data_IF_334133903663
#
_entry.id   IF_334133903663
#
_cell.length_a   1.000
_cell.length_b   1.000
_cell.length_c   1.000
_cell.angle_alpha   90.00
_cell.angle_beta   90.00
_cell.angle_gamma   90.00
#
_symmetry.space_group_name_H-M   'P 1'
#
loop_
_entity.id
_entity.type
_entity.pdbx_description
1 polymer ?
#
# COMPACT_ATOMS: atom_id res chain seq x y z
N UNK A 1 -10.97 -20.98 23.75
CA UNK A 1 -10.52 -20.67 22.63
C UNK A 1 -11.13 -21.80 21.50
N UNK A 2 -11.65 -21.70 20.56
CA UNK A 2 -11.72 -22.38 19.65
C UNK A 2 -11.29 -21.82 18.38
N UNK A 3 -10.92 -22.90 17.30
CA UNK A 3 -10.08 -22.77 15.93
C UNK A 3 -11.73 -22.89 15.26
N UNK A 4 -11.56 -21.81 14.27
CA UNK A 4 -12.48 -21.82 13.36
C UNK A 4 -11.92 -21.47 11.78
N UNK A 5 -12.90 -22.57 10.67
CA UNK A 5 -11.91 -22.19 9.73
C UNK A 5 -12.43 -20.80 8.90
N UNK A 6 -11.54 -19.63 8.79
CA UNK A 6 -11.64 -18.38 8.11
C UNK A 6 -12.39 -18.06 7.17
N UNK A 7 -12.66 -19.29 6.25
CA UNK A 7 -14.23 -18.89 5.30
C UNK A 7 -14.91 -18.97 5.87
N UNK A 8 -15.25 -19.30 7.21
CA UNK A 8 -16.73 -18.64 7.54
C UNK A 8 -17.72 -17.16 8.12
N UNK A 9 -15.92 -16.83 7.78
CA UNK A 9 -16.36 -15.43 8.23
C UNK A 9 -16.55 -14.33 6.40
N UNK A 10 -16.53 -15.05 5.75
CA UNK A 10 -16.42 -14.38 4.50
C UNK A 10 -18.06 -13.59 4.73
N UNK A 11 -18.30 -12.31 4.19
CA UNK A 11 -19.17 -11.64 3.94
C UNK A 11 -19.56 -10.72 5.18
N UNK A 12 -18.96 -11.06 6.51
CA UNK A 12 -19.27 -10.46 7.51
C UNK A 12 -18.54 -9.11 6.97
N UNK A 13 -19.10 -8.43 7.75
CA UNK A 13 -19.25 -6.58 7.56
C UNK A 13 -18.63 -6.30 9.58
N UNK A 14 -17.92 -5.42 9.78
CA UNK A 14 -17.40 -5.01 10.63
C UNK A 14 -17.65 -3.28 10.59
N UNK A 15 -17.77 -3.07 12.08
CA UNK A 15 -18.32 -1.80 11.76
C UNK A 15 -16.91 -0.95 12.52
N UNK A 16 -15.88 0.09 11.79
CA UNK A 16 -15.48 1.30 12.50
C UNK A 16 -15.27 1.06 13.75
N UNK A 17 -13.96 1.12 14.94
CA UNK A 17 -14.28 1.31 16.45
C UNK A 17 -14.00 2.63 16.56
N UNK A 18 -13.95 3.92 15.65
CA UNK A 18 -14.14 5.07 15.88
C UNK A 18 -15.45 5.52 14.65
N UNK A 19 -16.70 4.83 14.69
CA UNK A 19 -17.48 5.22 14.08
C UNK A 19 -18.54 6.43 14.71
N UNK A 20 -18.01 7.01 15.67
CA UNK A 20 -18.78 7.84 16.95
C UNK A 20 -18.15 9.34 16.39
N UNK A 21 -17.21 9.15 15.61
CA UNK A 21 -16.21 10.11 15.11
C UNK A 21 -16.03 10.28 14.17
N UNK A 22 -16.66 9.84 13.09
CA UNK A 22 -16.85 10.04 11.68
C UNK A 22 -16.29 9.01 10.42
N UNK A 23 -15.78 7.63 10.88
CA UNK A 23 -15.23 6.61 10.43
C UNK A 23 -17.20 5.75 10.12
N UNK A 24 -17.83 6.15 9.30
CA UNK A 24 -19.37 5.81 9.33
C UNK A 24 -18.84 5.03 7.74
N UNK A 25 -17.89 3.63 7.90
CA UNK A 25 -18.07 3.10 6.83
C UNK A 25 -18.18 1.17 7.05
N UNK A 26 -18.67 0.66 6.02
CA UNK A 26 -18.69 -0.64 6.46
C UNK A 26 -16.88 -1.31 6.17
N UNK A 27 -16.31 -2.05 7.71
CA UNK A 27 -15.15 -2.69 7.49
C UNK A 27 -15.34 -4.49 6.94
N UNK A 28 -15.34 -4.59 5.60
CA UNK A 28 -15.51 -5.91 4.90
C UNK A 28 -14.06 -6.98 5.83
N UNK A 29 -14.42 -8.58 6.29
CA UNK A 29 -13.85 -8.99 6.33
C UNK A 29 -13.38 -9.77 4.88
N UNK A 30 -12.32 -9.80 4.49
CA UNK A 30 -11.33 -10.69 3.43
C UNK A 30 -10.31 -11.24 3.55
N UNK A 31 -11.18 -12.45 2.88
CA UNK A 31 -9.96 -13.37 2.65
C UNK A 31 -8.37 -12.98 1.88
N UNK A 32 -7.29 -13.03 2.38
CA UNK A 32 -5.93 -13.44 1.90
C UNK A 32 -4.97 -14.38 2.49
N UNK A 33 -3.96 -14.87 1.33
CA UNK A 33 -3.12 -15.75 1.40
C UNK A 33 -2.21 -15.31 2.51
N UNK A 34 -1.68 -14.14 2.63
CA UNK A 34 -0.87 -14.03 3.18
C UNK A 34 -1.26 -13.91 4.82
N UNK A 35 -2.05 -13.97 5.36
CA UNK A 35 -2.37 -13.99 6.28
C UNK A 35 -2.24 -15.73 6.88
N UNK A 36 -1.69 -15.78 8.00
CA UNK A 36 -1.84 -17.10 8.62
C UNK A 36 -1.58 -17.07 9.86
N UNK A 37 -2.22 -18.17 10.85
CA UNK A 37 -2.68 -18.43 12.52
C UNK A 37 -0.96 -19.04 13.12
N UNK A 38 -0.29 -18.93 12.33
CA UNK A 38 1.32 -18.97 13.05
C UNK A 38 1.70 -17.76 13.96
N UNK A 39 1.31 -16.53 13.59
CA UNK A 39 1.58 -15.27 14.36
C UNK A 39 0.26 -14.75 14.44
N UNK A 40 -0.22 -14.86 15.65
CA UNK A 40 -1.22 -14.20 15.84
C UNK A 40 -2.78 -15.13 16.69
N UNK A 41 -3.80 -14.32 15.70
CA UNK A 41 -5.25 -14.88 15.48
C UNK A 41 -5.70 -15.26 14.45
N UNK A 42 -5.29 -15.08 13.16
CA UNK A 42 -5.65 -15.41 11.44
C UNK A 42 -6.48 -14.15 11.36
N UNK A 43 -6.66 -12.91 12.15
CA UNK A 43 -6.84 -12.00 11.54
C UNK A 43 -6.05 -11.13 11.63
N UNK A 44 -6.15 -10.06 10.62
CA UNK A 44 -4.67 -9.02 10.56
C UNK A 44 -6.08 -7.38 9.75
N UNK A 45 -5.28 -6.20 10.39
CA UNK A 45 -6.18 -5.23 9.97
C UNK A 45 -5.00 -5.15 8.75
N UNK A 46 -6.09 -4.77 7.45
CA UNK A 46 -5.27 -4.09 6.51
C UNK A 46 -5.66 -2.62 5.92
N UNK A 47 -4.44 -2.21 6.13
CA UNK A 47 -4.49 -0.92 5.58
C UNK A 47 -4.21 -0.65 3.96
N UNK A 48 -5.01 -0.02 3.15
CA UNK A 48 -4.66 0.23 1.82
C UNK A 48 -3.56 0.81 1.34
N UNK A 49 -3.45 1.78 2.15
CA UNK A 49 -2.20 3.13 2.12
C UNK A 49 -1.02 2.48 2.52
N UNK A 50 -0.13 1.49 2.81
CA UNK A 50 0.56 1.49 4.10
C UNK A 50 1.07 0.05 3.76
N UNK A 51 0.45 -0.95 2.79
CA UNK A 51 1.64 -1.97 2.58
C UNK A 51 1.02 -2.62 1.06
N UNK A 52 2.40 -3.09 0.12
CA UNK A 52 1.97 -3.87 -1.34
C UNK A 52 0.42 -4.52 -1.21
N UNK A 53 0.22 -5.85 -0.07
CA UNK A 53 -0.34 -7.15 0.02
C UNK A 53 -1.50 -6.35 0.39
N UNK A 54 -1.68 -5.27 1.43
CA UNK A 54 -3.20 -4.99 1.84
C UNK A 54 -3.24 -3.84 0.67
N UNK A 55 -2.68 -3.10 -0.27
CA UNK A 55 -3.55 -2.28 -1.58
C UNK A 55 -3.73 -3.24 -2.38
N UNK A 56 -3.09 -4.45 -2.91
CA UNK A 56 -3.76 -5.25 -3.85
C UNK A 56 -4.21 -5.61 -3.32
N UNK A 57 -4.55 -6.71 -2.08
CA UNK A 57 -6.33 -7.11 -1.63
C UNK A 57 -7.40 -5.90 -1.42
N UNK A 58 -6.80 -5.11 -1.28
CA UNK A 58 -8.23 -4.13 -1.06
C UNK A 58 -8.77 -3.30 -2.19
N UNK A 59 -7.64 -2.80 -3.66
CA UNK A 59 -8.11 -2.27 -4.51
C UNK A 59 -8.92 -3.50 -5.58
N UNK A 60 -8.40 -4.99 -5.34
CA UNK A 60 -9.22 -6.25 -5.88
C UNK A 60 -10.63 -6.36 -5.38
N UNK A 61 -10.89 -5.78 -4.28
CA UNK A 61 -12.02 -5.71 -3.76
C UNK A 61 -13.42 -4.32 -3.36
N UNK A 62 -12.83 -3.67 -4.01
CA UNK A 62 -13.11 -2.39 -4.56
C UNK A 62 -12.85 -0.95 -3.47
N UNK A 63 -11.85 -1.16 -2.75
CA UNK A 63 -11.54 -0.30 -1.68
C UNK A 63 -10.31 0.82 -2.28
N UNK A 64 -10.87 1.64 -2.10
CA UNK A 64 -9.78 2.99 -2.18
C UNK A 64 -8.15 2.98 -1.67
N UNK A 65 -7.50 3.11 -1.87
CA UNK A 65 -6.46 4.01 -0.80
C UNK A 65 -6.24 5.28 -1.27
N UNK A 66 -6.34 5.45 0.08
CA UNK A 66 -6.80 7.47 0.15
C UNK A 66 -5.33 7.80 0.82
N UNK A 67 -4.84 8.88 0.27
CA UNK A 67 -3.34 9.70 0.98
C UNK A 67 -3.41 9.93 2.28
N UNK A 68 -3.46 9.00 2.84
CA UNK A 68 -3.22 9.00 4.42
C UNK A 68 -2.20 9.68 5.34
N UNK A 69 -1.20 9.92 5.03
CA UNK A 69 0.17 10.58 5.42
C UNK A 69 0.45 11.66 4.51
N UNK A 70 1.28 13.01 4.57
CA UNK A 70 1.33 13.80 3.94
C UNK A 70 3.33 13.46 4.34
N UNK A 71 3.81 14.17 2.98
CA UNK A 71 5.50 14.71 2.97
C UNK A 71 6.14 14.87 3.93
N UNK A 72 5.42 15.28 4.91
CA UNK A 72 5.53 15.20 6.31
C UNK A 72 5.45 14.17 7.77
N UNK A 73 5.32 13.11 6.87
CA UNK A 73 5.18 12.34 7.99
C UNK A 73 3.84 12.51 8.73
N UNK A 74 2.50 13.18 8.86
CA UNK A 74 1.59 13.30 9.64
C UNK A 74 -0.10 13.11 8.66
N UNK A 75 -0.82 12.52 9.10
CA UNK A 75 -1.97 12.53 9.18
C UNK A 75 -2.25 13.58 8.42
N UNK A 76 -3.48 13.30 6.92
CA UNK A 76 -3.71 13.99 6.08
C UNK A 76 -5.40 14.50 6.90
N UNK A 77 -6.14 15.38 6.23
CA UNK A 77 -7.53 15.50 6.61
C UNK A 77 -8.56 14.43 6.52
N UNK A 78 -7.74 13.29 5.78
CA UNK A 78 -8.76 11.79 5.95
C UNK A 78 -9.11 11.04 6.63
N UNK A 79 -8.05 11.49 8.17
CA UNK A 79 -7.73 10.61 9.00
C UNK A 79 -8.43 11.71 10.53
N UNK A 80 -10.03 11.43 10.29
CA UNK A 80 -10.48 12.04 11.39
C UNK A 80 -10.44 12.37 12.62
N UNK A 81 -9.89 13.41 13.45
CA UNK A 81 -9.36 13.41 14.86
C UNK A 81 -7.96 13.00 14.93
N UNK A 82 -7.14 12.87 14.11
CA UNK A 82 -5.78 13.02 14.18
C UNK A 82 -4.91 12.98 13.16
N UNK A 83 -5.50 14.77 12.21
CA UNK A 83 -4.69 15.46 11.44
C UNK A 83 -4.04 15.49 12.06
N UNK A 84 -2.58 16.32 10.90
CA UNK A 84 -1.61 16.42 11.92
C UNK A 84 -0.77 16.15 12.69
N UNK A 85 -1.20 14.75 13.25
CA UNK A 85 -0.32 13.89 14.40
C UNK A 85 0.69 13.20 13.55
N UNK A 86 1.84 13.56 13.94
CA UNK A 86 2.87 12.37 13.26
C UNK A 86 2.71 11.16 13.92
N UNK A 87 2.80 10.11 12.83
CA UNK A 87 2.32 8.51 12.86
C UNK A 87 3.54 8.22 13.95
N UNK A 88 4.55 8.28 13.71
CA UNK A 88 5.74 7.74 14.89
C UNK A 88 5.26 8.49 16.47
N UNK A 89 3.91 9.35 16.51
CA UNK A 89 3.36 9.73 17.66
C UNK A 89 2.25 9.40 17.92
N UNK A 90 1.91 8.74 16.87
CA UNK A 90 0.20 8.53 17.07
C UNK A 90 -0.42 7.71 17.77
N UNK A 91 0.57 6.57 17.98
CA UNK A 91 -0.29 5.42 19.23
C UNK A 91 -0.50 5.31 20.10
N UNK A 92 0.33 6.48 21.02
CA UNK A 92 -0.25 6.93 22.47
C UNK A 92 -1.81 7.30 22.22
N UNK A 93 -2.07 8.44 21.32
CA UNK A 93 -3.28 9.12 21.28
C UNK A 93 -4.25 8.14 20.39
N UNK A 94 -3.91 7.34 19.66
CA UNK A 94 -4.97 6.15 19.27
C UNK A 94 -5.29 5.23 20.19
N UNK A 95 -4.19 4.58 21.28
CA UNK A 95 -4.82 4.24 22.30
C UNK A 95 -5.51 4.47 23.20
N UNK A 96 -5.18 5.64 23.45
CA UNK A 96 -6.34 7.12 24.19
C UNK A 96 -7.90 6.75 23.43
N UNK A 97 -7.67 7.29 22.31
CA UNK A 97 -9.48 7.36 22.08
C UNK A 97 -9.80 6.11 21.82
N UNK A 98 -9.30 5.01 21.82
CA UNK A 98 -9.76 3.59 21.85
C UNK A 98 -10.33 3.57 23.07
N UNK A 99 -9.38 3.42 24.31
CA UNK A 99 -10.12 3.55 25.13
C UNK A 99 -11.54 4.60 25.61
N UNK A 100 -11.28 5.79 25.60
CA UNK A 100 -12.36 6.21 25.27
C UNK A 100 -13.70 6.10 24.68
N UNK A 101 -13.53 5.21 23.60
CA UNK A 101 -14.73 4.49 22.81
C UNK A 101 -14.88 3.60 23.31
N UNK A 102 -14.36 2.79 24.52
CA UNK A 102 -14.53 1.73 24.75
C UNK A 102 -14.44 0.63 24.01
N UNK A 103 -13.14 0.53 23.03
CA UNK A 103 -13.19 -0.06 22.34
C UNK A 103 -11.92 -1.03 22.14
N UNK A 104 -10.93 -0.58 23.28
CA UNK A 104 -9.73 -1.15 23.21
C UNK A 104 -10.25 -2.65 24.19
N UNK A 105 -9.46 -3.54 24.14
CA UNK A 105 -9.49 -4.70 24.51
C UNK A 105 -8.39 -5.06 25.05
N UNK A 106 -6.65 -4.82 24.01
CA UNK A 106 -6.00 -4.67 25.49
C UNK A 106 -5.12 -4.53 24.32
N UNK A 107 -3.26 -3.60 25.22
CA UNK A 107 -2.21 -3.14 24.96
C UNK A 107 -1.18 -3.76 24.95
N UNK A 108 0.02 -3.43 24.52
CA UNK A 108 1.02 -4.44 24.69
C UNK A 108 2.24 -3.76 23.89
N UNK A 109 3.60 -3.83 24.10
CA UNK A 109 4.53 -3.26 23.78
C UNK A 109 5.51 -4.43 23.10
N UNK A 110 5.86 -4.48 21.90
CA UNK A 110 6.56 -5.63 20.93
C UNK A 110 7.36 -4.91 20.42
N UNK A 111 9.12 -5.74 20.95
CA UNK A 111 10.26 -5.33 20.13
C UNK A 111 10.41 -6.00 19.16
N UNK A 112 10.62 -5.59 17.73
CA UNK A 112 10.73 -6.04 16.69
C UNK A 112 11.89 -5.13 15.83
N UNK A 113 12.29 -5.96 14.80
CA UNK A 113 13.43 -5.20 13.59
C UNK A 113 12.38 -4.45 13.23
N UNK A 114 12.35 -3.09 13.24
CA UNK A 114 12.34 -2.13 11.78
C UNK A 114 13.22 -1.69 11.17
N UNK A 115 12.37 -1.66 9.36
CA UNK A 115 13.29 -0.65 8.16
C UNK A 115 14.15 0.37 8.07
N UNK A 116 14.59 0.68 7.97
CA UNK A 116 16.05 1.68 7.88
C UNK A 116 16.56 2.06 7.07
N UNK A 117 16.20 3.51 6.13
CA UNK A 117 17.12 3.99 5.08
C UNK A 117 18.36 3.90 5.47
N UNK A 118 19.27 3.05 4.55
CA UNK A 118 20.64 2.84 4.62
C UNK A 118 20.78 4.10 4.49
N UNK A 119 20.82 5.31 4.20
CA UNK A 119 21.25 6.72 3.73
C UNK A 119 21.09 7.53 4.66
N UNK A 120 19.57 7.92 5.10
CA UNK A 120 19.75 8.43 6.69
C UNK A 120 19.80 7.94 7.79
N UNK A 121 19.49 6.55 8.06
CA UNK A 121 19.57 5.61 9.19
C UNK A 121 17.96 6.24 9.57
N UNK A 122 16.81 6.64 9.19
CA UNK A 122 15.76 7.25 9.45
C UNK A 122 14.51 5.71 9.64
N UNK A 123 13.95 6.04 10.19
CA UNK A 123 12.72 4.34 10.02
C UNK A 123 11.90 5.15 8.77
N UNK A 124 11.57 4.05 8.03
CA UNK A 124 10.80 3.59 6.90
C UNK A 124 9.03 3.95 6.89
N UNK A 125 8.36 4.20 5.95
CA UNK A 125 7.17 4.42 6.18
C UNK A 125 6.68 4.11 4.92
N UNK A 126 5.67 2.82 4.33
CA UNK A 126 5.04 2.85 3.87
C UNK A 126 3.86 3.74 3.32
N UNK A 127 3.48 4.84 2.60
CA UNK A 127 2.35 5.75 2.02
C UNK A 127 2.34 5.16 1.09
N UNK A 128 0.82 5.60 0.36
CA UNK A 128 0.36 6.10 -0.94
C UNK A 128 0.60 7.13 -1.59
N UNK A 129 1.51 7.72 -2.54
CA UNK A 129 1.65 8.45 -2.86
C UNK A 129 1.03 8.34 -4.52
N UNK A 130 0.71 9.61 -5.36
CA UNK A 130 0.57 9.66 -6.77
C UNK A 130 1.41 9.39 -7.47
N UNK A 131 1.79 8.91 -8.53
CA UNK A 131 2.86 8.41 -9.43
C UNK A 131 2.40 8.77 -11.20
N UNK A 132 3.03 8.72 -11.45
CA UNK A 132 2.88 8.50 -12.93
C UNK A 132 3.63 6.71 -13.68
N UNK A 133 2.64 6.31 -14.15
CA UNK A 133 3.16 4.94 -14.66
C UNK A 133 3.00 5.00 -15.95
N UNK A 134 3.70 4.18 -17.28
CA UNK A 134 3.88 3.44 -17.97
C UNK A 134 3.08 2.16 -18.10
N UNK A 135 1.82 2.01 -18.40
CA UNK A 135 1.42 0.86 -18.64
C UNK A 135 2.06 -0.05 -19.20
N UNK A 136 2.23 -1.53 -18.93
CA UNK A 136 2.92 -2.38 -19.81
C UNK A 136 2.01 -2.94 -20.68
N UNK A 137 0.93 -2.86 -20.14
CA UNK A 137 -0.33 -3.65 -21.04
C UNK A 137 -1.00 -2.93 -22.12
N UNK A 138 -1.13 -1.38 -21.59
CA UNK A 138 -2.22 -0.75 -22.77
C UNK A 138 -1.47 -0.48 -23.69
N UNK A 139 -1.83 -0.93 -24.56
CA UNK A 139 -1.73 -0.91 -26.06
C UNK A 139 -0.25 -2.11 -26.34
N UNK A 140 -0.38 -3.05 -25.70
CA UNK A 140 0.14 -4.18 -25.72
C UNK A 140 2.04 -3.89 -26.03
N UNK A 141 1.90 -2.63 -25.09
CA UNK A 141 4.01 -2.44 -25.12
C UNK A 141 4.48 -3.79 -24.74
N UNK A 142 4.37 -4.23 -23.42
CA UNK A 142 4.99 -5.76 -23.30
C UNK A 142 5.22 -7.12 -24.33
N UNK A 143 4.15 -7.06 -25.46
CA UNK A 143 3.82 -7.75 -26.41
C UNK A 143 4.51 -7.47 -27.76
N UNK A 144 4.47 -5.76 -27.99
CA UNK A 144 6.10 -5.08 -29.15
C UNK A 144 7.06 -5.05 -28.40
N UNK A 145 7.21 -4.75 -26.97
CA UNK A 145 8.99 -4.93 -26.84
C UNK A 145 9.38 -6.48 -26.98
N UNK A 146 9.17 -7.45 -26.64
CA UNK A 146 9.17 -8.78 -27.23
C UNK A 146 9.71 -9.13 -27.88
N UNK A 147 8.34 -8.75 -28.86
CA UNK A 147 8.57 -8.84 -30.39
C UNK A 147 9.94 -7.74 -31.09
N UNK A 148 10.44 -7.03 -30.70
CA UNK A 148 11.32 -6.33 -31.25
C UNK A 148 12.56 -6.56 -30.61
N UNK A 149 12.68 -7.77 -29.73
CA UNK A 149 13.89 -8.40 -28.90
C UNK A 149 14.00 -9.50 -29.92
N UNK A 150 12.91 -10.63 -30.67
CA UNK A 150 13.31 -11.16 -31.38
C UNK A 150 14.02 -10.76 -32.64
N UNK A 151 13.64 -9.55 -32.96
CA UNK A 151 14.58 -8.66 -34.33
C UNK A 151 16.04 -8.26 -33.96
N UNK A 152 16.13 -7.99 -32.59
CA UNK A 152 17.16 -7.60 -32.28
C UNK A 152 18.75 -8.61 -32.33
N UNK A 153 19.41 -7.88 -32.76
CA UNK A 153 21.07 -8.95 -32.78
C UNK A 153 21.89 -8.61 -31.14
N UNK A 154 21.63 -9.66 -30.33
CA UNK A 154 22.59 -9.37 -29.13
C UNK A 154 23.75 -10.18 -29.22
N UNK A 155 25.20 -8.50 -28.25
CA UNK A 155 26.51 -9.30 -28.64
C UNK A 155 26.91 -9.27 -26.75
N UNK A 156 27.26 -10.32 -26.40
CA UNK A 156 26.90 -11.65 -26.15
C UNK A 156 24.76 -11.91 -26.77
N UNK A 157 24.90 -13.29 -27.18
CA UNK A 157 23.86 -13.54 -26.88
C UNK A 157 22.86 -13.87 -25.71
N UNK A 158 23.32 -14.62 -24.93
CA UNK A 158 22.96 -14.67 -23.77
C UNK A 158 21.85 -13.63 -23.32
N UNK A 159 22.54 -12.25 -23.59
CA UNK A 159 21.96 -10.47 -23.12
C UNK A 159 20.36 -10.86 -23.68
N UNK A 160 20.14 -11.52 -24.42
CA UNK A 160 18.68 -11.67 -25.39
C UNK A 160 17.77 -12.36 -24.00
N UNK A 161 18.30 -13.35 -23.79
CA UNK A 161 17.52 -14.11 -22.51
C UNK A 161 17.07 -13.23 -21.14
N UNK A 162 18.39 -12.87 -21.11
CA UNK A 162 18.06 -11.53 -19.27
C UNK A 162 17.05 -10.90 -19.83
N UNK A 163 17.56 -10.30 -21.34
CA UNK A 163 16.52 -8.85 -21.16
C UNK A 163 14.62 -9.54 -21.21
N UNK A 164 14.70 -10.50 -22.28
CA UNK A 164 13.76 -10.87 -22.29
C UNK A 164 12.69 -11.63 -20.96
N UNK A 165 13.48 -12.03 -19.79
CA UNK A 165 12.95 -12.57 -18.67
C UNK A 165 12.29 -10.87 -17.72
N UNK A 166 13.23 -10.28 -18.40
CA UNK A 166 12.94 -8.71 -17.26
C UNK A 166 11.93 -8.15 -17.81
N UNK A 167 11.50 -8.55 -19.29
CA UNK A 167 10.66 -7.73 -20.10
C UNK A 167 8.85 -8.58 -19.72
N UNK A 168 9.39 -9.69 -19.57
CA UNK A 168 7.73 -10.62 -19.53
C UNK A 168 7.28 -10.40 -17.93
N UNK A 169 8.04 -10.36 -16.96
CA UNK A 169 7.75 -10.22 -15.66
C UNK A 169 7.83 -8.20 -14.72
N UNK A 170 8.09 -7.60 -15.85
CA UNK A 170 8.32 -6.33 -15.60
C UNK A 170 6.89 -5.51 -15.27
N UNK A 171 6.76 -5.29 -14.27
CA UNK A 171 5.48 -4.33 -13.67
C UNK A 171 5.48 -2.92 -14.41
N UNK A 172 4.30 -2.47 -14.55
CA UNK A 172 4.35 -0.91 -15.11
C UNK A 172 5.38 -0.21 -14.40
N UNK A 173 6.03 0.54 -15.72
CA UNK A 173 6.94 1.56 -15.09
C UNK A 173 6.64 3.05 -14.77
N UNK A 174 7.35 3.33 -13.19
CA UNK A 174 6.77 4.41 -12.69
C UNK A 174 8.30 5.10 -13.09
N UNK A 175 7.57 6.36 -13.25
CA UNK A 175 8.31 7.25 -14.53
C UNK A 175 8.41 8.93 -13.29
N UNK A 176 7.19 8.70 -12.92
CA UNK A 176 7.93 9.91 -11.24
C UNK A 176 8.88 9.47 -10.64
N UNK A 177 9.27 10.38 -9.91
CA UNK A 177 9.80 10.37 -9.07
C UNK A 177 9.47 11.61 -7.18
N UNK A 178 9.79 11.25 -6.06
CA UNK A 178 9.52 12.44 -5.51
C UNK A 178 10.60 13.08 -4.88
N UNK A 179 11.84 13.29 -5.62
CA UNK A 179 12.58 14.15 -5.52
C UNK A 179 12.62 14.76 -6.59
N UNK A 180 12.83 16.14 -6.41
CA UNK A 180 13.25 17.18 -7.65
C UNK A 180 14.96 16.82 -8.61
N UNK A 181 14.77 16.30 -9.49
CA UNK A 181 16.15 16.13 -9.87
C UNK A 181 16.19 15.50 -11.60
N UNK A 182 17.21 16.37 -12.40
CA UNK A 182 16.88 15.90 -13.70
C UNK A 182 15.78 16.90 -14.07
N UNK A 183 15.32 16.40 -15.52
CA UNK A 183 14.33 17.01 -16.47
C UNK A 183 12.94 16.37 -15.86
N UNK A 184 12.09 17.49 -16.14
CA UNK A 184 11.06 17.62 -15.56
C UNK A 184 10.28 16.75 -16.42
N UNK A 185 9.00 15.95 -16.60
CA UNK A 185 8.17 15.10 -16.92
C UNK A 185 7.52 15.95 -17.76
N UNK A 186 7.66 15.63 -19.38
CA UNK A 186 6.75 16.54 -19.78
C UNK A 186 4.89 16.52 -20.32
N UNK A 187 4.25 16.57 -19.02
CA UNK A 187 3.33 16.19 -18.45
C UNK A 187 2.47 17.34 -18.68
N UNK A 188 1.56 17.74 -19.03
CA UNK A 188 0.87 19.16 -18.40
C UNK A 188 -0.89 18.11 -17.69
N UNK A 189 -1.20 18.69 -16.58
CA UNK A 189 -2.87 18.19 -16.16
C UNK A 189 -3.79 19.10 -16.64
N UNK A 190 -4.49 19.18 -17.01
CA UNK A 190 -5.78 19.81 -17.19
C UNK A 190 -6.29 20.31 -15.34
N UNK A 191 -6.42 21.70 -15.30
CA UNK A 191 -6.77 21.81 -13.91
C UNK A 191 -8.33 21.59 -13.60
N UNK A 192 -9.27 21.38 -14.88
CA UNK A 192 -10.60 21.26 -14.82
C UNK A 192 -11.02 19.33 -14.85
N UNK A 193 -10.36 18.86 -14.96
CA UNK A 193 -10.11 17.35 -14.87
C UNK A 193 -9.92 16.52 -13.93
N UNK A 194 -9.38 17.04 -12.45
CA UNK A 194 -8.22 16.51 -11.71
C UNK A 194 -9.32 15.67 -10.75
#
# INVERSE_FOLDING_TARGET
>A
IKELPGKIFKGVICTHPFLDIGYDYDVPMLEARFVTTEQGTGFVHCAPSHGPDDFNLCINNGIKALETVDDDGKYTKHIIGFEGTHIFKANPVVIEKLKEAKRLIANGKLKHSYPHSWRSKAPLVHRATQQWFISMESHGLRKLALKALDETKFYPSKGKERIKSMIETRPDWCVSRQRVWGVPLPIFVSKKDN
#
